data_IF_466441575989
#
_entry.id   IF_466441575989
#
_cell.length_a   1.000
_cell.length_b   1.000
_cell.length_c   1.000
_cell.angle_alpha   90.00
_cell.angle_beta   90.00
_cell.angle_gamma   90.00
#
_symmetry.space_group_name_H-M   'P 1'
#
loop_
_entity.id
_entity.type
_entity.pdbx_description
1 polymer ?
#
# COMPACT_ATOMS: atom_id res chain seq x y z
N UNK A 1 -5.45 -19.38 17.47
CA UNK A 1 -5.68 -18.69 16.20
C UNK A 1 -6.45 -17.94 16.21
N UNK A 2 -6.08 -16.28 16.41
CA UNK A 2 -6.69 -15.24 16.08
C UNK A 2 -6.23 -13.80 15.72
N UNK A 3 -6.60 -13.82 15.11
CA UNK A 3 -6.83 -12.60 14.65
C UNK A 3 -6.62 -11.77 12.80
N UNK A 4 -7.97 -12.72 12.50
CA UNK A 4 -8.35 -12.67 11.44
C UNK A 4 -9.56 -11.17 11.46
N UNK A 5 -9.68 -9.97 11.08
CA UNK A 5 -10.32 -8.52 11.39
C UNK A 5 -9.45 -7.77 11.75
N UNK A 6 -7.97 -7.67 11.57
CA UNK A 6 -7.19 -6.37 12.01
C UNK A 6 -6.83 -4.98 10.73
N UNK A 7 -6.67 -3.94 10.62
CA UNK A 7 -6.27 -3.19 9.61
C UNK A 7 -4.95 -2.42 9.90
N UNK A 8 -3.85 -2.93 8.28
CA UNK A 8 -2.88 -1.89 8.63
C UNK A 8 -3.29 -0.82 8.20
N UNK A 9 -2.47 0.16 8.65
CA UNK A 9 -2.86 1.95 8.69
C UNK A 9 -1.61 2.44 8.74
N UNK A 10 -0.95 3.41 7.85
CA UNK A 10 0.10 3.50 7.12
C UNK A 10 0.23 5.05 6.32
N UNK A 11 0.95 5.45 6.63
CA UNK A 11 0.99 7.05 5.74
C UNK A 11 2.35 7.03 4.93
N UNK A 12 2.18 7.57 3.43
CA UNK A 12 3.24 6.92 2.73
C UNK A 12 3.58 8.82 2.20
N UNK A 13 4.61 9.30 1.97
CA UNK A 13 4.96 10.58 1.41
C UNK A 13 6.45 10.55 0.38
N UNK A 14 6.52 10.67 -0.84
CA UNK A 14 7.45 10.67 -1.74
C UNK A 14 7.22 12.14 -2.49
N UNK A 15 8.94 12.47 -3.08
CA UNK A 15 8.50 13.46 -3.79
C UNK A 15 9.38 13.04 -4.88
N UNK A 16 9.73 13.58 -6.10
CA UNK A 16 10.28 13.49 -7.98
C UNK A 16 10.93 14.86 -8.02
N UNK A 17 11.83 14.08 -8.40
CA UNK A 17 12.57 15.39 -8.67
C UNK A 17 12.06 15.99 -10.19
N UNK A 18 12.87 17.00 -10.38
CA UNK A 18 12.17 17.91 -12.10
C UNK A 18 12.41 16.89 -13.47
N UNK A 19 11.34 16.61 -14.08
CA UNK A 19 11.01 15.72 -14.94
C UNK A 19 10.56 14.39 -14.63
N UNK A 20 9.40 14.21 -13.22
CA UNK A 20 8.91 12.94 -12.96
C UNK A 20 8.68 11.74 -13.38
N UNK A 21 9.62 10.49 -13.54
CA UNK A 21 9.02 9.69 -14.19
C UNK A 21 7.69 9.20 -13.62
N UNK A 22 6.73 8.72 -14.72
CA UNK A 22 5.51 7.99 -15.21
C UNK A 22 5.53 7.17 -13.60
N UNK A 23 3.92 7.17 -12.53
CA UNK A 23 4.10 6.46 -11.82
C UNK A 23 3.97 5.01 -12.24
N UNK A 24 4.85 4.31 -11.97
CA UNK A 24 4.72 2.64 -12.21
C UNK A 24 2.99 2.01 -11.64
N UNK A 25 2.33 1.61 -11.89
CA UNK A 25 1.36 0.57 -11.19
C UNK A 25 1.92 -0.32 -10.55
N UNK A 26 2.33 -0.13 -8.98
CA UNK A 26 3.05 -1.34 -8.38
C UNK A 26 1.55 -1.56 -7.24
N UNK A 27 1.61 -3.30 -6.79
CA UNK A 27 1.03 -3.43 -5.69
C UNK A 27 1.49 -2.58 -4.37
N UNK A 28 0.72 -1.64 -3.71
CA UNK A 28 0.60 -0.97 -2.84
C UNK A 28 1.39 -1.62 -1.91
N UNK A 29 0.77 -3.28 -1.13
CA UNK A 29 1.51 -3.73 -0.01
C UNK A 29 1.24 -4.96 -0.32
N UNK A 30 2.36 -5.66 0.17
CA UNK A 30 2.68 -7.52 -0.26
C UNK A 30 2.77 -7.77 1.35
N UNK A 31 2.03 -8.76 1.38
CA UNK A 31 2.62 -9.41 2.44
C UNK A 31 2.78 -10.84 2.52
N UNK A 32 3.31 -11.72 3.32
CA UNK A 32 4.34 -12.85 3.04
C UNK A 32 4.74 -13.27 4.42
N UNK A 33 4.25 -14.87 4.71
CA UNK A 33 4.28 -15.59 5.77
C UNK A 33 3.83 -16.78 5.89
N UNK A 34 4.01 -17.72 6.46
CA UNK A 34 3.87 -18.72 6.74
C UNK A 34 3.45 -19.84 5.26
N UNK A 35 3.86 -19.18 4.09
CA UNK A 35 3.28 -19.61 2.61
C UNK A 35 2.19 -19.06 2.41
N UNK A 36 1.60 -17.96 3.02
CA UNK A 36 0.67 -17.48 2.55
C UNK A 36 1.23 -15.84 1.65
N UNK A 37 0.64 -15.55 0.79
CA UNK A 37 0.59 -14.28 0.04
C UNK A 37 -0.39 -13.23 -0.38
N UNK A 38 -0.38 -12.48 0.53
CA UNK A 38 -1.74 -11.57 0.50
C UNK A 38 -1.06 -10.19 -0.30
N UNK A 39 -1.83 -10.01 -1.57
CA UNK A 39 -1.15 -8.98 -2.02
C UNK A 39 -2.43 -7.97 -2.05
N UNK A 40 -2.35 -6.71 -1.81
CA UNK A 40 -3.22 -5.39 -1.62
C UNK A 40 -3.20 -4.66 -2.96
N UNK A 41 -4.15 -4.38 -3.96
CA UNK A 41 -3.87 -3.27 -5.01
C UNK A 41 -4.95 -2.07 -4.76
N UNK A 42 -5.10 -1.15 -4.47
CA UNK A 42 -5.53 -0.15 -4.50
C UNK A 42 -5.72 0.76 -5.58
N UNK A 43 -6.53 0.96 -6.65
CA UNK A 43 -6.81 1.65 -7.62
C UNK A 43 -6.48 3.64 -7.61
N UNK A 44 -6.23 3.43 -5.74
CA UNK A 44 -6.15 4.89 -5.38
C UNK A 44 -4.67 5.58 -6.00
N UNK A 45 -4.23 6.43 -6.90
CA UNK A 45 -3.14 7.00 -6.76
C UNK A 45 -1.93 7.62 -5.89
N UNK A 46 -1.14 7.56 -5.55
CA UNK A 46 -0.24 7.74 -4.64
C UNK A 46 0.44 8.91 -5.13
N UNK A 47 0.30 10.19 -4.90
CA UNK A 47 0.03 11.36 -5.29
C UNK A 47 1.68 12.14 -4.48
N UNK A 48 2.68 12.41 -4.86
CA UNK A 48 3.82 13.38 -4.70
C UNK A 48 3.79 14.02 -3.96
N UNK A 49 4.53 14.60 -3.04
CA UNK A 49 4.42 15.72 -2.03
C UNK A 49 3.64 15.65 -0.98
N UNK A 50 3.00 14.86 -1.15
CA UNK A 50 1.48 14.85 0.06
C UNK A 50 1.45 13.69 0.83
N UNK A 51 1.29 13.38 1.70
CA UNK A 51 0.62 12.68 3.14
C UNK A 51 -0.52 11.49 2.15
N UNK A 52 -0.14 10.30 2.19
CA UNK A 52 -1.07 9.50 1.43
C UNK A 52 -1.47 8.40 2.69
N UNK A 53 -2.28 8.43 2.71
CA UNK A 53 -3.24 8.06 4.72
C UNK A 53 -3.62 6.79 4.11
N UNK A 54 -3.55 5.30 4.06
CA UNK A 54 -3.81 4.85 3.61
C UNK A 54 -4.34 3.21 4.79
N UNK A 55 -5.36 2.59 4.86
CA UNK A 55 -5.57 1.75 5.79
C UNK A 55 -6.17 0.73 4.81
N UNK A 56 -5.83 -0.78 5.01
CA UNK A 56 -5.94 -1.97 4.46
C UNK A 56 -6.79 -2.84 5.35
N UNK A 57 -8.46 -3.08 4.78
CA UNK A 57 -8.50 -4.27 5.65
C UNK A 57 -8.31 -5.88 5.55
N UNK A 58 -7.73 -6.44 6.75
CA UNK A 58 -7.19 -7.74 6.57
C UNK A 58 -8.65 -8.76 6.35
N UNK A 59 -8.71 -8.89 5.01
CA UNK A 59 -10.21 -9.89 4.71
C UNK A 59 -9.25 -11.28 4.36
N UNK A 60 -9.32 -12.53 4.85
CA UNK A 60 -9.52 -13.66 4.55
C UNK A 60 -9.23 -14.15 2.86
#
# INVERSE_FOLDING_TARGET
>A
VDSYGGYLRFKVKYSLQRGGSETKEKPDVMLSGNGQKFIYRRGDPTFPDTINQREIRFTE
#
